data_IF_396543600652
#
_entry.id   IF_396543600652
#
_cell.length_a   1.000
_cell.length_b   1.000
_cell.length_c   1.000
_cell.angle_alpha   90.00
_cell.angle_beta   90.00
_cell.angle_gamma   90.00
#
_symmetry.space_group_name_H-M   'P 1'
#
loop_
_entity.id
_entity.type
_entity.pdbx_description
1 polymer ?
#
# COMPACT_ATOMS: atom_id res chain seq x y z
N UNK A 1 -28.97 12.18 30.41
CA UNK A 1 -29.59 12.34 31.61
C UNK A 1 -29.79 10.81 31.78
N UNK A 2 -29.28 9.58 32.05
CA UNK A 2 -29.53 8.63 32.72
C UNK A 2 -30.64 7.99 33.58
N UNK A 3 -30.88 7.04 34.12
CA UNK A 3 -31.54 6.60 34.43
C UNK A 3 -31.67 6.09 36.41
N UNK A 4 -29.83 5.84 36.07
CA UNK A 4 -29.21 5.91 37.13
C UNK A 4 -28.65 7.13 37.91
N UNK A 5 -28.60 8.15 37.53
CA UNK A 5 -28.28 9.74 37.75
C UNK A 5 -29.70 9.96 38.00
N UNK A 6 -30.48 9.94 37.44
CA UNK A 6 -32.15 10.15 38.35
C UNK A 6 -32.26 9.92 39.56
N UNK A 7 -32.14 8.66 39.89
CA UNK A 7 -31.98 7.98 41.31
C UNK A 7 -31.05 8.62 41.87
N UNK A 8 -30.20 9.04 41.83
CA UNK A 8 -28.71 9.80 42.85
C UNK A 8 -28.89 11.25 43.17
N UNK A 9 -29.93 11.64 41.88
CA UNK A 9 -30.29 13.42 42.39
C UNK A 9 -31.86 13.16 42.95
N UNK A 10 -32.62 12.21 42.85
CA UNK A 10 -33.75 11.67 44.07
C UNK A 10 -33.29 11.92 45.66
N UNK A 11 -31.84 11.13 46.15
CA UNK A 11 -30.98 11.16 47.20
C UNK A 11 -31.08 12.46 47.73
N UNK A 12 -30.78 13.59 47.08
CA UNK A 12 -30.01 14.81 47.73
C UNK A 12 -31.36 15.80 47.97
N UNK A 13 -30.74 16.69 48.49
CA UNK A 13 -30.91 17.37 48.95
C UNK A 13 -31.65 18.62 48.08
N UNK A 14 -32.80 19.71 48.42
CA UNK A 14 -33.36 20.55 47.48
C UNK A 14 -32.45 21.59 46.63
N UNK A 15 -31.60 21.90 47.29
CA UNK A 15 -30.67 22.85 46.74
C UNK A 15 -29.45 21.77 46.43
N UNK A 16 -29.11 20.74 46.19
CA UNK A 16 -28.24 20.27 45.61
C UNK A 16 -28.96 19.79 44.37
N UNK A 17 -29.98 19.23 44.55
CA UNK A 17 -30.70 19.26 43.39
C UNK A 17 -31.02 20.42 42.00
N UNK A 18 -31.40 21.54 43.05
CA UNK A 18 -31.45 22.73 41.74
C UNK A 18 -29.52 22.89 41.21
N UNK A 19 -28.93 22.68 42.27
CA UNK A 19 -27.25 23.02 41.51
C UNK A 19 -27.04 21.92 40.35
N UNK A 20 -27.71 20.98 40.67
CA UNK A 20 -27.23 19.95 39.63
C UNK A 20 -27.90 20.14 38.02
N UNK A 21 -29.35 20.19 38.28
CA UNK A 21 -30.62 20.28 37.38
C UNK A 21 -29.96 21.96 36.52
N UNK A 22 -29.16 23.04 37.16
CA UNK A 22 -28.75 24.16 36.69
C UNK A 22 -27.16 24.05 35.89
N UNK A 23 -26.29 23.12 36.47
CA UNK A 23 -24.76 23.13 36.06
C UNK A 23 -25.21 21.61 35.25
N UNK A 24 -25.53 20.47 34.92
CA UNK A 24 -25.41 19.76 34.47
C UNK A 24 -25.62 19.99 32.65
N UNK A 25 -26.66 21.15 32.21
CA UNK A 25 -26.89 21.27 30.91
C UNK A 25 -25.87 22.08 30.10
N UNK A 26 -24.88 22.70 31.20
CA UNK A 26 -23.78 23.93 30.90
C UNK A 26 -22.44 22.81 30.76
N UNK A 27 -22.30 21.68 31.26
CA UNK A 27 -21.43 20.73 31.59
C UNK A 27 -21.87 19.15 29.95
N UNK A 28 -22.75 19.67 29.41
CA UNK A 28 -23.07 18.02 28.39
C UNK A 28 -22.36 18.74 27.53
N UNK A 29 -21.56 17.25 27.46
CA UNK A 29 -20.72 17.33 26.25
C UNK A 29 -21.89 16.60 24.98
N UNK A 30 -21.89 17.45 23.66
CA UNK A 30 -22.85 17.33 22.68
C UNK A 30 -22.24 15.82 21.89
N UNK A 31 -22.72 14.89 21.32
CA UNK A 31 -22.39 13.86 20.83
C UNK A 31 -22.26 14.00 19.44
N UNK A 32 -23.03 15.54 18.52
CA UNK A 32 -22.59 15.86 17.54
C UNK A 32 -21.51 15.93 17.44
N UNK A 33 -21.11 17.23 18.18
CA UNK A 33 -19.26 17.73 18.25
C UNK A 33 -18.35 16.69 18.51
N UNK A 34 -18.93 15.59 19.10
CA UNK A 34 -17.54 14.80 18.75
C UNK A 34 -17.47 13.69 17.56
N UNK A 35 -18.70 14.26 16.69
CA UNK A 35 -19.18 13.26 15.49
C UNK A 35 -18.26 14.14 14.45
N UNK A 36 -18.49 15.52 14.51
CA UNK A 36 -18.22 16.54 13.93
C UNK A 36 -16.76 16.87 13.92
N UNK A 37 -15.71 16.30 15.01
CA UNK A 37 -14.42 15.94 15.11
C UNK A 37 -14.16 14.80 14.88
N UNK A 38 -14.91 13.68 15.28
CA UNK A 38 -14.55 12.41 14.52
C UNK A 38 -14.19 12.72 12.61
N UNK A 39 -15.08 13.45 11.73
CA UNK A 39 -15.03 13.06 10.55
C UNK A 39 -13.79 14.19 9.83
N UNK A 40 -13.65 15.60 10.55
CA UNK A 40 -12.60 16.38 10.38
C UNK A 40 -10.92 15.96 10.56
N UNK A 41 -10.98 15.44 11.91
CA UNK A 41 -9.30 15.31 12.32
C UNK A 41 -9.27 13.95 12.76
N UNK A 42 -10.33 13.14 12.70
CA UNK A 42 -10.09 11.79 13.63
C UNK A 42 -9.87 11.49 15.01
N UNK A 43 -9.34 12.98 15.80
CA UNK A 43 -9.22 13.01 16.84
C UNK A 43 -10.68 13.30 18.16
N UNK A 44 -11.56 12.97 17.72
CA UNK A 44 -12.86 12.74 18.88
C UNK A 44 -12.26 12.04 19.93
N UNK A 45 -11.28 11.51 20.31
CA UNK A 45 -10.95 10.76 21.47
C UNK A 45 -10.33 11.96 22.70
N UNK A 46 -9.30 12.87 21.67
CA UNK A 46 -8.58 13.91 22.05
C UNK A 46 -10.44 14.84 23.35
N UNK A 47 -10.71 14.99 22.27
CA UNK A 47 -11.83 15.47 22.53
C UNK A 47 -12.89 14.91 24.06
N UNK A 48 -12.66 14.22 24.18
CA UNK A 48 -12.98 12.96 25.72
C UNK A 48 -11.83 13.07 26.98
N UNK A 49 -10.88 13.74 26.66
CA UNK A 49 -9.83 13.29 27.34
C UNK A 49 -9.33 11.83 27.74
N UNK A 50 -9.11 10.89 26.37
CA UNK A 50 -8.39 10.22 26.72
C UNK A 50 -7.19 9.81 25.30
N UNK A 51 -6.65 10.76 25.54
CA UNK A 51 -5.53 10.63 24.54
C UNK A 51 -4.73 9.21 24.48
N UNK A 52 -4.37 8.55 24.89
CA UNK A 52 -3.87 7.41 24.77
C UNK A 52 -4.80 6.35 23.56
N UNK A 53 -6.23 6.38 24.01
CA UNK A 53 -6.88 5.71 22.76
C UNK A 53 -6.44 6.15 21.22
N UNK A 54 -6.20 7.29 21.31
CA UNK A 54 -6.31 7.85 20.02
C UNK A 54 -5.09 7.30 19.19
N UNK A 55 -3.49 7.54 20.27
CA UNK A 55 -2.56 7.22 19.80
C UNK A 55 -2.58 6.06 19.37
N UNK A 56 -3.17 4.93 20.10
CA UNK A 56 -3.05 3.67 19.48
C UNK A 56 -3.65 3.19 18.66
N UNK A 57 -5.24 4.27 18.29
CA UNK A 57 -5.98 4.55 16.81
C UNK A 57 -5.39 4.60 15.60
N UNK A 58 -4.34 5.81 16.18
CA UNK A 58 -3.22 6.23 14.70
C UNK A 58 -2.41 4.83 14.65
N UNK A 59 -1.90 4.41 15.47
CA UNK A 59 -0.72 3.50 15.56
C UNK A 59 -1.31 2.15 14.57
N UNK A 60 -2.90 1.60 15.20
CA UNK A 60 -3.40 0.83 14.61
C UNK A 60 -3.30 1.08 12.69
N UNK A 61 -3.74 2.29 12.57
CA UNK A 61 -3.67 2.64 10.88
C UNK A 61 -2.62 2.83 10.34
N UNK A 62 -1.43 3.00 10.76
CA UNK A 62 0.10 3.51 10.20
C UNK A 62 0.43 2.02 10.46
N UNK A 63 0.15 1.20 11.36
CA UNK A 63 0.14 -0.31 10.64
C UNK A 63 -0.23 -1.42 9.66
N UNK A 64 -2.11 -0.49 9.74
CA UNK A 64 -2.09 -1.23 8.21
C UNK A 64 -2.12 -1.07 7.27
N UNK A 65 -2.08 0.46 7.19
CA UNK A 65 -1.24 1.20 5.85
C UNK A 65 0.41 0.38 5.17
N UNK A 66 1.08 0.27 6.53
CA UNK A 66 2.66 -0.27 6.06
C UNK A 66 2.24 -1.72 5.62
N UNK A 67 1.71 -2.43 6.55
CA UNK A 67 1.24 -3.68 5.94
C UNK A 67 0.69 -3.95 4.77
N UNK A 68 -0.32 -2.78 4.55
CA UNK A 68 -0.89 -2.93 2.47
C UNK A 68 0.22 -2.74 2.11
N UNK A 69 1.43 -1.78 2.38
CA UNK A 69 2.43 -1.62 1.21
C UNK A 69 3.86 -2.57 1.39
N UNK A 70 3.62 -3.20 2.62
CA UNK A 70 4.87 -4.24 2.65
C UNK A 70 4.09 -5.92 1.81
N UNK A 71 2.92 -5.65 1.38
CA UNK A 71 2.29 -6.70 1.09
C UNK A 71 2.30 -6.60 -0.44
N UNK A 72 2.04 -5.16 -1.03
CA UNK A 72 2.20 -4.80 -2.31
C UNK A 72 3.78 -4.67 -2.58
N UNK A 73 4.57 -4.78 -2.05
CA UNK A 73 6.07 -4.67 -1.76
C UNK A 73 6.83 -6.17 -2.53
N UNK A 74 5.67 -7.49 -1.51
CA UNK A 74 6.51 -8.79 -1.86
C UNK A 74 6.08 -9.02 -3.39
N UNK A 75 4.88 -8.62 -3.98
CA UNK A 75 4.68 -9.07 -5.58
C UNK A 75 5.12 -8.17 -6.27
N UNK A 76 5.84 -6.85 -5.91
CA UNK A 76 6.83 -6.03 -6.68
C UNK A 76 8.47 -6.66 -6.66
N UNK A 77 8.31 -7.07 -5.80
CA UNK A 77 9.94 -8.06 -5.98
C UNK A 77 9.74 -8.93 -7.13
N UNK A 78 8.97 -9.42 -7.54
CA UNK A 78 9.18 -10.47 -8.67
C UNK A 78 9.23 -10.00 -9.86
N UNK A 79 8.59 -9.11 -9.93
CA UNK A 79 9.38 -7.85 -11.56
C UNK A 79 10.46 -7.59 -11.55
N UNK A 80 11.27 -6.92 -9.98
CA UNK A 80 12.95 -6.51 -10.26
C UNK A 80 13.37 -7.88 -10.42
N UNK A 81 13.15 -8.75 -9.71
CA UNK A 81 13.99 -10.43 -10.25
C UNK A 81 14.22 -10.52 -11.41
N UNK A 82 13.27 -10.35 -12.41
CA UNK A 82 12.09 -10.71 -13.48
C UNK A 82 13.66 -9.68 -14.69
N UNK A 83 13.61 -8.26 -13.86
CA UNK A 83 13.83 -7.64 -14.88
C UNK A 83 16.02 -7.82 -14.71
N UNK A 84 16.30 -8.12 -13.42
CA UNK A 84 17.44 -8.16 -13.23
C UNK A 84 17.94 -9.91 -13.96
N UNK A 85 17.85 -10.72 -13.89
CA UNK A 85 17.66 -11.98 -14.38
C UNK A 85 17.84 -11.58 -16.11
N UNK A 86 16.96 -10.82 -16.70
CA UNK A 86 16.58 -10.39 -18.28
C UNK A 86 17.94 -9.58 -18.37
N UNK A 87 18.72 -8.78 -17.41
CA UNK A 87 19.94 -8.72 -17.46
C UNK A 87 21.60 -8.93 -17.49
N UNK A 88 21.15 -9.90 -16.71
CA UNK A 88 22.28 -10.97 -16.43
C UNK A 88 22.00 -11.62 -18.12
N UNK A 89 21.02 -12.09 -17.87
CA UNK A 89 20.91 -13.16 -19.35
C UNK A 89 21.96 -11.66 -20.86
N UNK A 90 20.97 -10.84 -20.96
CA UNK A 90 22.03 -9.99 -21.73
C UNK A 90 23.44 -9.76 -21.58
N UNK A 91 23.88 -9.90 -21.14
CA UNK A 91 25.09 -9.73 -20.13
C UNK A 91 25.57 -11.00 -20.93
N UNK A 92 25.34 -12.75 -20.24
CA UNK A 92 25.79 -13.70 -20.63
C UNK A 92 25.64 -13.87 -22.28
N UNK A 93 24.57 -13.77 -22.94
CA UNK A 93 24.62 -13.58 -24.33
C UNK A 93 25.59 -12.45 -24.98
N UNK A 94 25.49 -11.52 -24.67
CA UNK A 94 26.74 -10.76 -25.52
C UNK A 94 28.12 -11.65 -25.48
N UNK A 95 28.46 -11.90 -23.98
CA UNK A 95 29.75 -12.29 -23.35
C UNK A 95 30.11 -13.89 -24.62
N UNK A 96 28.85 -14.69 -24.66
CA UNK A 96 29.00 -16.03 -25.26
C UNK A 96 29.12 -15.35 -26.59
N UNK A 97 28.56 -14.85 -27.28
CA UNK A 97 28.91 -14.09 -28.87
C UNK A 97 30.47 -13.74 -28.61
N UNK A 98 31.01 -12.83 -27.95
CA UNK A 98 32.56 -12.54 -28.15
C UNK A 98 33.10 -14.49 -27.55
N UNK A 99 33.33 -14.95 -26.97
CA UNK A 99 33.75 -16.01 -26.52
C UNK A 99 33.65 -17.55 -28.25
N UNK A 100 32.80 -17.24 -28.07
CA UNK A 100 32.20 -18.08 -29.34
C UNK A 100 31.67 -17.57 -30.81
N UNK A 101 32.23 -17.06 -31.58
CA UNK A 101 32.04 -16.57 -32.54
C UNK A 101 31.32 -17.38 -33.61
N UNK A 102 30.26 -17.74 -33.57
CA UNK A 102 29.88 -18.64 -35.03
C UNK A 102 31.18 -18.46 -36.40
N UNK A 103 31.17 -19.98 -36.50
CA UNK A 103 31.95 -20.00 -37.41
C UNK A 103 30.76 -19.43 -38.87
N UNK A 104 31.06 -18.06 -39.72
CA UNK A 104 30.49 -17.63 -40.83
C UNK A 104 29.87 -18.82 -41.57
N UNK A 105 28.83 -19.18 -41.96
CA UNK A 105 29.11 -20.38 -42.97
C UNK A 105 29.78 -20.54 -44.54
N UNK A 106 30.82 -20.66 -44.63
CA UNK A 106 31.76 -20.63 -45.39
C UNK A 106 31.75 -21.58 -46.87
N UNK A 107 30.83 -22.88 -46.16
CA UNK A 107 30.92 -23.75 -47.65
C UNK A 107 29.96 -24.12 -47.99
N UNK A 108 28.85 -23.87 -47.36
CA UNK A 108 27.23 -24.69 -47.99
C UNK A 108 26.69 -23.55 -48.85
N UNK A 109 26.55 -21.95 -48.25
CA UNK A 109 26.31 -21.12 -49.59
C UNK A 109 26.47 -20.48 -50.66
N UNK A 110 28.45 -21.17 -50.62
CA UNK A 110 28.69 -20.96 -51.74
C UNK A 110 29.03 -21.88 -53.00
N UNK A 111 28.54 -23.20 -52.86
CA UNK A 111 28.81 -24.13 -53.58
C UNK A 111 27.34 -24.20 -53.61
N UNK A 112 26.26 -23.79 -53.20
CA UNK A 112 24.67 -23.59 -53.58
C UNK A 112 24.70 -22.10 -55.27
N UNK A 113 25.37 -21.40 -54.55
CA UNK A 113 25.60 -20.01 -55.78
C UNK A 113 26.20 -20.57 -56.49
N UNK A 114 27.56 -21.19 -56.69
CA UNK A 114 28.32 -21.82 -57.72
C UNK A 114 27.35 -22.88 -58.83
N UNK A 115 26.92 -23.20 -57.66
CA UNK A 115 25.59 -24.28 -58.68
C UNK A 115 24.39 -23.90 -59.12
N UNK A 116 23.73 -22.97 -58.68
CA UNK A 116 22.74 -21.71 -59.68
C UNK A 116 23.48 -20.86 -60.75
N UNK A 117 25.06 -20.52 -60.37
CA UNK A 117 25.27 -19.98 -61.58
C UNK A 117 25.52 -20.70 -62.42
N UNK A 118 26.24 -21.56 -62.43
CA UNK A 118 26.33 -22.69 -63.43
C UNK A 118 25.36 -23.29 -64.25
N UNK A 119 23.82 -23.43 -63.86
CA UNK A 119 22.52 -23.90 -64.22
C UNK A 119 22.45 -22.65 -64.95
N UNK A 120 22.49 -21.43 -64.81
CA UNK A 120 21.90 -20.18 -65.66
C UNK A 120 22.47 -20.32 -66.59
N UNK A 121 24.16 -19.94 -66.76
CA UNK A 121 25.14 -20.16 -67.71
C UNK A 121 24.69 -20.91 -68.97
N UNK A 122 24.26 -22.55 -68.43
CA UNK A 122 24.32 -23.32 -69.03
C UNK A 122 22.58 -23.85 -70.22
N UNK A 123 21.66 -22.31 -69.64
CA UNK A 123 20.13 -22.28 -69.73
C UNK A 123 20.25 -21.22 -70.84
N UNK A 124 21.54 -20.28 -71.56
CA UNK A 124 21.36 -19.30 -72.19
C UNK A 124 21.86 -19.37 -73.84
#
# INVERSE_FOLDING_TARGET
MDAQTRMEIQNLTEQQQQYVIQTLPAKEKSLSSAYIFWVLFGAHYFYLNKPFKNLFLWALCYIYIGFVWWLFDLFRMKSLVADCNREIARKVIHDAILLYPKPKKVHGETIDAEFEESTKENAS
#
